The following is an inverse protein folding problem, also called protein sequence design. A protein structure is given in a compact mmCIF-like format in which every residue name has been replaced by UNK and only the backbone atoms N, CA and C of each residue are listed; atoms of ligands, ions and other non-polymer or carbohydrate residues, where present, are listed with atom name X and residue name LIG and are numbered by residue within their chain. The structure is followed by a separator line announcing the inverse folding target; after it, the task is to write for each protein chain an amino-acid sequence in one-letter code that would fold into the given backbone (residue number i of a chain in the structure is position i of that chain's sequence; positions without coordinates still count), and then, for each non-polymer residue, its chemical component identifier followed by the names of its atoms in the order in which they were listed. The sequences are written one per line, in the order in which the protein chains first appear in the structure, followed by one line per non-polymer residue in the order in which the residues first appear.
data_IF_923839775056
#
_entry.id   IF_923839775056
#
_cell.length_a   1.000
_cell.length_b   1.000
_cell.length_c   1.000
_cell.angle_alpha   90.00
_cell.angle_beta   90.00
_cell.angle_gamma   90.00
#
_symmetry.space_group_name_H-M   'P 1'
#
loop_
_entity.id
_entity.type
_entity.pdbx_description
1 polymer ?
#
# COMPACT_ATOMS: atom_id res chain seq x y z
N UNK A 1 3.12 14.25 0.97
CA UNK A 1 2.59 13.83 0.12
C UNK A 1 1.17 12.67 0.83
N UNK A 2 1.63 11.33 1.22
CA UNK A 2 1.13 10.74 2.41
C UNK A 2 0.21 11.33 3.14
N UNK A 3 0.90 11.72 4.18
CA UNK A 3 -0.76 13.00 4.88
C UNK A 3 -1.73 13.26 4.03
N UNK A 4 -1.61 14.03 2.65
CA UNK A 4 -2.73 14.45 2.37
C UNK A 4 -3.67 13.45 1.26
N UNK A 5 -3.08 12.55 1.08
CA UNK A 5 -3.86 11.35 0.47
C UNK A 5 -5.01 10.94 1.95
N UNK A 6 -3.92 10.91 3.39
CA UNK A 6 -4.77 10.50 4.63
C UNK A 6 -5.90 11.61 4.71
N UNK A 7 -5.72 12.77 4.81
CA UNK A 7 -6.38 13.95 4.68
C UNK A 7 -7.77 13.74 3.83
N UNK A 8 -7.51 13.49 2.97
CA UNK A 8 -8.44 13.36 1.65
C UNK A 8 -9.53 11.86 2.31
N UNK A 9 -9.00 10.70 2.73
CA UNK A 9 -9.60 9.64 3.04
C UNK A 9 -10.47 9.35 4.42
N UNK A 10 -10.11 10.34 5.15
CA UNK A 10 -10.94 10.64 6.29
C UNK A 10 -12.07 11.61 5.73
N UNK A 11 -11.91 12.06 4.74
CA UNK A 11 -13.13 13.24 4.31
C UNK A 11 -13.98 12.69 3.71
N UNK A 12 -13.66 11.53 3.00
CA UNK A 12 -14.67 10.68 2.15
C UNK A 12 -15.38 9.46 3.90
N UNK A 13 -14.99 9.67 4.59
CA UNK A 13 -15.35 8.71 5.77
C UNK A 13 -15.15 6.85 5.78
N UNK A 14 -13.89 6.81 4.84
CA UNK A 14 -14.10 5.27 4.36
C UNK A 14 -13.20 4.74 4.76
N UNK A 15 -12.85 4.28 6.16
CA UNK A 15 -12.58 3.66 6.98
C UNK A 15 -11.69 2.03 6.65
N UNK A 16 -12.18 1.54 5.78
CA UNK A 16 -11.69 0.41 4.80
C UNK A 16 -10.27 0.68 4.15
N UNK A 17 -10.46 2.05 3.24
CA UNK A 17 -8.93 2.36 2.73
C UNK A 17 -8.17 3.37 3.51
N UNK A 18 -8.61 3.57 4.25
CA UNK A 18 -7.33 4.07 5.47
C UNK A 18 -6.88 3.26 5.88
N UNK A 19 -7.23 1.93 6.45
CA UNK A 19 -6.79 0.73 7.44
C UNK A 19 -5.77 0.39 5.96
N UNK A 20 -6.34 0.10 4.51
CA UNK A 20 -5.45 -0.35 3.81
C UNK A 20 -4.48 0.31 3.56
N UNK A 21 -4.08 1.85 3.33
CA UNK A 21 -3.51 2.50 2.85
C UNK A 21 -2.15 2.62 3.93
N UNK A 22 -2.96 2.51 5.41
CA UNK A 22 -2.07 2.86 6.52
C UNK A 22 -1.49 1.41 6.38
N UNK A 23 -1.52 0.19 6.78
CA UNK A 23 -1.36 -1.12 6.55
C UNK A 23 -0.26 -1.24 4.83
N UNK A 24 -0.63 -0.39 3.96
CA UNK A 24 0.80 -0.45 2.88
C UNK A 24 1.86 0.32 3.03
N UNK A 25 1.13 1.29 4.05
CA UNK A 25 2.59 2.56 4.16
C UNK A 25 4.01 2.06 5.15
N UNK A 26 2.96 1.31 6.23
CA UNK A 26 4.50 0.54 6.95
C UNK A 26 4.82 -0.66 6.02
N UNK A 27 4.20 -1.41 4.87
CA UNK A 27 5.03 -2.53 4.34
C UNK A 27 5.94 -1.81 3.28
N UNK A 28 5.54 -1.00 3.26
CA UNK A 28 6.87 -0.09 2.30
C UNK A 28 7.95 0.98 3.46
N UNK A 29 7.76 1.24 4.21
CA UNK A 29 8.80 1.33 5.35
C UNK A 29 9.66 0.28 5.71
N UNK A 30 9.06 -0.88 6.06
CA UNK A 30 9.76 -2.59 6.11
C UNK A 30 10.35 -2.54 4.80
N UNK A 31 10.10 -2.64 3.69
CA UNK A 31 10.90 -3.17 2.70
C UNK A 31 11.95 -2.10 2.22
N UNK A 32 11.81 -1.24 2.55
CA UNK A 32 13.17 -0.12 2.64
C UNK A 32 14.01 -0.18 4.41
N UNK A 33 13.69 -0.62 5.27
CA UNK A 33 14.63 -1.40 6.20
C UNK A 33 15.08 -2.66 5.66
N UNK A 34 14.37 -3.87 5.10
CA UNK A 34 14.88 -4.81 4.95
C UNK A 34 16.32 -4.79 3.72
N UNK A 35 15.70 -3.47 2.80
CA UNK A 35 16.89 -3.28 1.59
C UNK A 35 18.19 -2.47 2.24
N UNK A 36 18.03 -1.69 3.17
CA UNK A 36 19.27 -1.04 4.08
C UNK A 36 20.33 -2.21 4.98
N UNK A 37 19.03 -3.18 5.44
CA UNK A 37 19.77 -4.23 6.02
C UNK A 37 20.88 -5.20 5.26
N UNK A 38 20.42 -5.50 3.59
CA UNK A 38 21.21 -6.02 2.77
C UNK A 38 22.08 -5.26 2.02
N UNK A 39 22.07 -3.99 2.59
CA UNK A 39 23.14 -2.84 1.27
C UNK A 39 24.45 -3.41 1.29
N UNK A 40 24.94 -3.74 0.30
CA UNK A 40 26.27 -4.73 -0.16
C UNK A 40 26.31 -5.54 0.39
N UNK A 41 25.43 -6.04 0.87
CA UNK A 41 25.16 -7.62 0.23
C UNK A 41 25.36 -8.38 -1.57
N UNK A 42 26.71 -8.86 -1.46
CA UNK A 42 27.17 -9.45 -3.33
C UNK A 42 25.79 -10.55 -3.58
N UNK A 43 25.75 -11.38 -2.29
CA UNK A 43 25.57 -12.44 -2.69
C UNK A 43 24.09 -12.91 -2.30
N UNK A 44 23.16 -11.73 -2.33
CA UNK A 44 21.43 -11.62 -2.08
C UNK A 44 20.86 -12.30 -2.80
N UNK A 45 19.89 -13.91 -1.90
CA UNK A 45 19.50 -14.45 -2.66
C UNK A 45 18.22 -13.63 -3.18
N UNK A 46 18.21 -14.24 -5.06
CA UNK A 46 16.68 -13.88 -5.34
C UNK A 46 15.17 -13.24 -4.73
N UNK A 47 15.09 -14.43 -4.04
CA UNK A 47 13.75 -14.23 -3.38
C UNK A 47 13.73 -12.80 -2.47
N UNK A 48 14.69 -12.78 -1.42
CA UNK A 48 15.25 -11.71 -0.90
C UNK A 48 14.93 -10.48 -1.45
N UNK A 49 15.53 -10.65 -2.66
CA UNK A 49 15.34 -8.92 -3.46
C UNK A 49 14.22 -8.81 -3.98
N UNK A 50 13.38 -10.53 -4.50
CA UNK A 50 11.76 -9.74 -4.97
C UNK A 50 11.23 -9.77 -4.03
N UNK A 51 11.40 -10.25 -2.54
CA UNK A 51 10.46 -9.68 -1.13
C UNK A 51 10.81 -8.33 -1.10
N UNK A 52 11.90 -7.92 -0.93
CA UNK A 52 11.84 -6.10 -1.08
C UNK A 52 11.00 -5.40 -2.22
N UNK A 53 11.47 -5.54 -3.42
CA UNK A 53 10.86 -4.85 -4.25
C UNK A 53 9.68 -5.03 -4.15
N UNK A 54 8.78 -6.21 -3.86
CA UNK A 54 7.10 -6.37 -3.70
C UNK A 54 7.06 -5.42 -2.54
N UNK A 55 7.26 -5.72 -1.16
CA UNK A 55 7.23 -5.03 -0.19
C UNK A 55 7.44 -3.28 -0.29
N UNK A 56 8.34 -2.90 -0.75
CA UNK A 56 8.78 -1.38 -1.14
C UNK A 56 8.12 -1.16 -2.18
N UNK A 57 7.41 -1.16 -3.01
CA UNK A 57 7.15 -0.86 -4.15
C UNK A 57 5.56 -1.47 -4.62
N UNK A 58 5.65 -3.09 -5.04
CA UNK A 58 4.75 -3.74 -5.31
C UNK A 58 3.17 -3.27 -4.57
N UNK A 59 3.36 -3.49 -3.52
CA UNK A 59 2.51 -3.51 -2.36
C UNK A 59 1.50 -1.96 -2.77
N UNK A 60 2.20 -1.00 -3.01
CA UNK A 60 1.31 0.51 -3.67
C UNK A 60 0.27 0.40 -4.31
N UNK A 61 0.74 -0.05 -5.34
CA UNK A 61 -0.10 -0.55 -6.88
C UNK A 61 -1.08 -1.37 -6.81
N UNK A 62 -0.67 -2.47 -5.96
CA UNK A 62 -2.04 -3.30 -5.12
C UNK A 62 -2.38 -2.96 -4.17
N UNK A 63 -2.42 -2.13 -3.68
CA UNK A 63 -3.48 -1.21 -2.62
C UNK A 63 -3.94 0.14 -3.24
N UNK A 64 -3.36 0.54 -4.91
CA UNK A 64 -4.51 1.35 -5.13
C UNK A 64 -5.38 0.89 -6.17
N UNK A 65 -5.04 -0.32 -6.82
CA UNK A 65 -5.92 -1.25 -7.37
C UNK A 65 -7.11 -1.45 -6.64
N UNK A 66 -6.58 -2.04 -5.59
CA UNK A 66 -8.33 -2.18 -4.39
C UNK A 66 -8.57 -1.48 -3.96
N UNK A 67 -8.17 -0.17 -3.82
CA UNK A 67 -8.89 1.12 -3.54
C UNK A 67 -9.70 1.50 -4.89
N UNK A 68 -9.40 1.54 -5.74
CA UNK A 68 -10.15 1.62 -7.16
C UNK A 68 -11.51 0.54 -6.68
N UNK A 69 -11.25 -0.67 -6.84
CA UNK A 69 -12.57 -1.73 -6.50
C UNK A 69 -13.25 -1.46 -5.34
N UNK A 70 -12.68 -1.16 -4.20
CA UNK A 70 -13.78 -0.36 -2.75
C UNK A 70 -14.75 0.89 -3.45
N UNK A 71 -13.83 1.66 -4.00
CA UNK A 71 -14.53 2.81 -3.83
C UNK A 71 -15.73 2.72 -5.53
N UNK A 72 -15.75 1.51 -6.01
CA UNK A 72 -16.87 1.00 -7.24
C UNK A 72 -18.21 0.37 -6.45
N UNK A 73 -17.44 -0.59 -5.79
CA UNK A 73 -18.44 -1.26 -4.67
C UNK A 73 -19.55 -0.38 -4.23
N UNK A 74 -18.88 0.84 -3.55
CA UNK A 74 -19.65 1.91 -2.85
C UNK A 74 -20.61 2.22 -3.62
N UNK A 75 -19.90 3.31 -4.78
CA UNK A 75 -20.75 3.47 -5.67
C UNK A 75 -22.13 2.58 -6.39
N UNK A 76 -21.74 1.56 -6.22
CA UNK A 76 -23.02 0.51 -6.90
C UNK A 76 -23.90 0.62 -5.81
N UNK A 77 -23.60 0.39 -4.33
CA UNK A 77 -24.33 0.79 -2.89
C UNK A 77 -25.06 1.48 -3.26
N UNK A 78 -24.95 2.90 -2.81
CA UNK A 78 -25.53 4.45 -2.96
C UNK A 78 -26.11 3.95 -4.08
N UNK A 79 -25.81 3.41 -5.22
CA UNK A 79 -27.15 3.78 -6.45
C UNK A 79 -28.44 2.88 -6.31
N UNK A 80 -28.39 2.22 -5.42
CA UNK A 80 -29.27 1.23 -5.37
C UNK A 80 -30.17 1.13 -3.86
N UNK A 81 -29.47 2.44 -3.55
CA UNK A 81 -30.75 3.08 -2.67
C UNK A 81 -31.62 4.27 -2.74
#
# INVERSE_FOLDING_TARGET
MLSRCFEMMVEDGNLEILKLLSSTSAKIAQGEVLQLQHKGEIDMLEEIYLKIISSKTAVLFSAAAKVGAILSERNNKEKKR
#
